data_IF_143750234282
#
_entry.id   IF_143750234282
#
_cell.length_a   1.000
_cell.length_b   1.000
_cell.length_c   1.000
_cell.angle_alpha   90.00
_cell.angle_beta   90.00
_cell.angle_gamma   90.00
#
_symmetry.space_group_name_H-M   'P 1'
#
loop_
_entity.id
_entity.type
_entity.pdbx_description
1 polymer ?
#
# COMPACT_ATOMS: atom_id res chain seq x y z
N UNK A 1 -4.95 -1.35 16.82
CA UNK A 1 -5.03 -2.17 15.40
C UNK A 1 -4.54 -1.52 15.02
N UNK A 2 -3.39 -1.39 13.80
CA UNK A 2 -2.57 -0.41 13.33
C UNK A 2 -3.52 -0.36 11.61
N UNK A 3 -3.38 0.64 11.13
CA UNK A 3 -3.94 0.54 9.89
C UNK A 3 -2.89 1.09 8.61
N UNK A 4 -3.40 0.96 7.77
CA UNK A 4 -2.51 1.20 6.16
C UNK A 4 -3.54 1.44 4.99
N UNK A 5 -2.66 2.05 4.33
CA UNK A 5 -3.33 2.75 3.30
C UNK A 5 -2.72 1.92 1.99
N UNK A 6 -3.31 1.52 1.21
CA UNK A 6 -2.30 1.01 -0.12
C UNK A 6 -2.93 1.67 -1.04
N UNK A 7 -2.34 2.20 -2.03
CA UNK A 7 -2.62 2.23 -4.09
C UNK A 7 -1.77 1.77 -4.53
N UNK A 8 -2.76 0.69 -5.32
CA UNK A 8 -1.97 -0.43 -6.18
C UNK A 8 -2.83 -0.24 -7.32
N UNK A 9 -2.69 -1.69 -8.16
CA UNK A 9 -3.80 -2.10 -8.96
C UNK A 9 -4.61 -3.14 -9.11
N UNK A 10 -5.55 -3.39 -9.84
CA UNK A 10 -6.40 -4.59 -9.71
C UNK A 10 -5.51 -5.72 -10.18
N UNK A 11 -4.50 -5.57 -11.12
CA UNK A 11 -3.78 -6.83 -10.94
C UNK A 11 -2.11 -7.22 -11.03
N UNK A 12 -2.27 -6.51 -9.64
CA UNK A 12 -1.12 -6.47 -8.99
C UNK A 12 -0.70 -7.51 -7.89
N UNK A 13 0.31 -8.44 -8.01
CA UNK A 13 0.81 -9.90 -7.22
C UNK A 13 1.19 -9.02 -5.77
N UNK A 14 2.15 -7.89 -5.95
CA UNK A 14 2.62 -7.43 -4.81
C UNK A 14 1.96 -6.72 -4.23
N UNK A 15 1.05 -6.39 -4.72
CA UNK A 15 -0.10 -5.26 -4.02
C UNK A 15 -1.34 -6.24 -2.95
N UNK A 16 -1.75 -7.37 -3.87
CA UNK A 16 -1.88 -8.34 -2.97
C UNK A 16 -1.22 -9.22 -1.86
N UNK A 17 0.27 -9.64 -2.02
CA UNK A 17 0.75 -9.62 -1.03
C UNK A 17 1.34 -8.89 0.17
N UNK A 18 0.99 -7.48 -0.22
CA UNK A 18 1.28 -6.34 0.71
C UNK A 18 -0.02 -6.60 2.03
N UNK A 19 -1.13 -6.89 1.34
CA UNK A 19 -2.73 -6.78 1.96
C UNK A 19 -2.82 -7.90 2.96
N UNK A 20 -1.81 -9.25 2.26
CA UNK A 20 -2.12 -10.63 3.03
C UNK A 20 -1.19 -10.46 4.25
N UNK A 21 -0.11 -9.26 3.87
CA UNK A 21 1.28 -9.24 5.34
C UNK A 21 0.51 -8.69 6.26
N UNK A 22 0.06 -7.83 5.95
CA UNK A 22 -0.78 -6.53 7.11
C UNK A 22 -1.50 -7.10 7.78
N UNK A 23 -2.74 -8.20 6.86
CA UNK A 23 -3.80 -8.89 7.90
C UNK A 23 -3.29 -9.78 8.66
N UNK A 24 -1.65 -10.62 8.16
CA UNK A 24 -1.65 -11.79 8.73
C UNK A 24 -1.03 -11.15 10.14
N UNK A 25 -0.61 -9.86 10.40
CA UNK A 25 0.27 -9.18 11.67
C UNK A 25 -1.23 -8.61 12.50
N UNK A 26 -2.54 -8.82 11.73
CA UNK A 26 -3.59 -8.26 12.65
C UNK A 26 -3.88 -6.58 12.81
N UNK A 27 -3.21 -5.73 11.32
CA UNK A 27 -3.32 -4.48 10.44
C UNK A 27 -4.76 -5.01 10.33
N UNK A 28 -5.10 -3.43 9.39
CA UNK A 28 -6.40 -3.32 8.75
C UNK A 28 -5.60 -2.42 7.63
N UNK A 29 -6.51 -2.35 6.21
CA UNK A 29 -5.95 -2.17 5.00
C UNK A 29 -7.05 -1.43 4.41
N UNK A 30 -6.69 -0.35 4.36
CA UNK A 30 -7.48 0.68 2.99
C UNK A 30 -6.86 0.22 1.58
N UNK A 31 -7.67 -0.05 0.42
CA UNK A 31 -7.03 -0.60 -0.72
C UNK A 31 -7.79 0.56 -1.73
N UNK A 32 -6.44 0.87 -2.58
CA UNK A 32 -6.97 2.01 -3.10
C UNK A 32 -6.85 1.70 -4.66
N UNK A 33 -7.55 1.33 -5.66
CA UNK A 33 -6.66 1.01 -7.25
C UNK A 33 -6.98 2.02 -8.29
N UNK A 34 -5.77 2.15 -8.86
CA UNK A 34 -5.61 3.02 -9.71
C UNK A 34 -6.58 2.92 -11.22
N UNK A 35 -6.67 1.91 -10.99
CA UNK A 35 -7.61 1.20 -12.08
C UNK A 35 -9.09 1.77 -12.00
N UNK A 36 -9.28 1.68 -10.52
CA UNK A 36 -11.15 2.23 -10.32
C UNK A 36 -11.45 3.51 -10.20
N UNK A 37 -10.41 4.52 -9.46
CA UNK A 37 -10.33 5.71 -9.01
C UNK A 37 -9.77 6.33 -10.03
N UNK A 38 -10.23 7.50 -10.48
CA UNK A 38 -9.63 8.55 -11.39
C UNK A 38 -8.75 9.38 -10.29
N UNK A 39 -9.04 9.81 -9.12
CA UNK A 39 -8.66 10.54 -8.36
C UNK A 39 -7.55 10.03 -7.49
N UNK A 40 -7.78 8.66 -7.58
CA UNK A 40 -6.44 8.35 -7.10
C UNK A 40 -5.25 8.16 -8.02
N UNK A 41 -5.70 7.90 -9.95
CA UNK A 41 -4.61 7.89 -10.81
C UNK A 41 -3.96 9.49 -10.99
N UNK A 42 -4.72 10.35 -10.75
CA UNK A 42 -4.61 11.53 -10.88
C UNK A 42 -3.42 11.96 -9.77
N UNK A 43 -3.79 11.79 -8.56
CA UNK A 43 -3.29 11.88 -7.16
C UNK A 43 -1.74 10.98 -7.43
N UNK A 44 -1.69 9.98 -7.89
CA UNK A 44 -0.17 8.62 -7.92
C UNK A 44 0.63 9.70 -9.10
N UNK A 45 0.00 9.92 -10.04
CA UNK A 45 0.55 10.78 -11.15
C UNK A 45 1.39 11.67 -10.86
N UNK A 46 1.03 12.56 -9.55
CA UNK A 46 1.37 13.93 -9.47
C UNK A 46 2.54 14.11 -8.37
N UNK A 47 2.53 12.51 -7.61
CA UNK A 47 3.41 12.34 -6.70
C UNK A 47 4.88 11.85 -7.06
N UNK A 48 4.51 11.62 -8.59
CA UNK A 48 6.04 10.98 -9.04
C UNK A 48 5.85 9.75 -8.85
N UNK A 49 5.36 9.25 -7.68
CA UNK A 49 5.60 7.75 -8.00
C UNK A 49 5.50 6.76 -9.24
N UNK A 50 5.97 5.77 -9.38
CA UNK A 50 6.01 5.33 -10.69
C UNK A 50 5.14 3.79 -10.54
N UNK A 51 5.77 3.16 -9.19
CA UNK A 51 5.50 1.73 -8.93
C UNK A 51 4.35 1.75 -7.63
N UNK A 52 4.02 0.14 -7.91
CA UNK A 52 3.00 -0.46 -7.06
C UNK A 52 3.63 -1.54 -6.38
N UNK A 53 3.04 -1.74 -4.79
CA UNK A 53 2.27 -1.10 -4.18
C UNK A 53 2.47 0.04 -3.68
N UNK A 54 1.85 1.05 -3.40
CA UNK A 54 2.33 2.16 -1.94
C UNK A 54 1.71 2.09 -1.25
N UNK A 55 2.74 2.12 -0.41
CA UNK A 55 2.10 1.83 0.93
C UNK A 55 2.67 3.14 2.34
N UNK A 56 1.13 3.88 3.20
CA UNK A 56 1.15 4.39 3.96
C UNK A 56 0.91 3.99 5.78
N UNK A 57 1.27 4.35 6.33
CA UNK A 57 0.76 4.15 7.78
C UNK A 57 -0.17 4.70 8.19
N UNK A 58 -0.84 4.23 9.31
CA UNK A 58 -2.20 5.50 9.93
C UNK A 58 -1.84 6.83 10.18
N UNK A 59 -0.88 7.37 10.30
CA UNK A 59 0.13 8.69 10.45
C UNK A 59 0.50 9.39 9.35
N UNK A 60 -0.10 8.40 8.25
CA UNK A 60 0.55 9.66 6.77
C UNK A 60 1.72 8.90 6.70
N UNK A 61 2.92 8.41 7.08
CA UNK A 61 3.97 8.22 7.12
C UNK A 61 3.94 7.36 5.63
N UNK A 62 5.02 7.55 4.59
CA UNK A 62 5.34 6.84 3.56
C UNK A 62 5.93 5.45 4.05
N UNK A 63 5.90 4.59 3.79
CA UNK A 63 6.37 3.26 4.20
C UNK A 63 7.14 2.93 2.71
N UNK A 64 6.72 2.96 1.76
CA UNK A 64 7.60 2.87 0.46
C UNK A 64 6.48 1.33 -0.53
N UNK A 65 7.11 0.06 -0.92
CA UNK A 65 6.42 -1.00 -1.50
C UNK A 65 6.38 -1.99 -0.81
N UNK A 66 6.17 -3.02 -1.47
CA UNK A 66 6.01 -4.12 -0.57
C UNK A 66 7.41 -4.58 0.10
N UNK A 67 8.81 -4.40 -0.49
CA UNK A 67 10.05 -4.60 0.12
C UNK A 67 10.12 -4.23 1.59
N UNK A 68 9.81 -2.82 1.66
CA UNK A 68 10.15 -1.78 2.70
C UNK A 68 8.93 -2.58 3.84
N UNK A 69 7.73 -2.66 3.62
CA UNK A 69 6.94 -3.08 4.17
C UNK A 69 7.09 -4.26 5.10
N UNK A 70 7.18 -5.01 4.40
CA UNK A 70 7.99 -6.50 4.85
C UNK A 70 8.94 -6.16 5.59
N UNK A 71 10.21 -5.62 5.62
CA UNK A 71 11.63 -5.01 6.43
C UNK A 71 10.52 -4.64 7.90
N UNK A 72 10.13 -3.74 7.38
CA UNK A 72 8.93 -3.01 8.59
C UNK A 72 8.43 -3.86 9.79
N UNK A 73 7.85 -4.83 9.04
CA UNK A 73 6.81 -5.32 10.03
C UNK A 73 7.70 -6.81 10.30
N UNK A 74 8.75 -7.14 9.54
CA UNK A 74 9.88 -8.32 10.16
C UNK A 74 10.07 -7.91 11.20
N UNK A 75 10.70 -6.14 11.33
CA UNK A 75 11.33 -6.14 12.78
C UNK A 75 10.49 -5.99 14.01
N UNK A 76 9.64 -6.55 13.82
CA UNK A 76 8.26 -6.74 15.20
C UNK A 76 8.41 -8.18 15.68
#
# INVERSE_FOLDING_TARGET
>A
MKQYVIVGRSDCMYCSRAVGLIRDKGGVVSYYSINDSKWVLDLFKKSGIKTVPQIWDQEGNHIGGYTELKTLLKGD
#
